data_IF_548300691651
#
_entry.id   IF_548300691651
#
_cell.length_a   1.000
_cell.length_b   1.000
_cell.length_c   1.000
_cell.angle_alpha   90.00
_cell.angle_beta   90.00
_cell.angle_gamma   90.00
#
_symmetry.space_group_name_H-M   'P 1'
#
loop_
_entity.id
_entity.type
_entity.pdbx_description
1 polymer ?
#
# COMPACT_ATOMS: atom_id res chain seq x y z
N UNK A 1 17.86 8.78 10.18
CA UNK A 1 16.47 8.77 8.96
C UNK A 1 16.39 7.43 8.82
N UNK A 2 16.97 6.07 8.73
CA UNK A 2 16.52 4.92 8.63
C UNK A 2 15.66 4.39 9.64
N UNK A 3 16.59 4.35 10.82
CA UNK A 3 15.93 3.72 12.42
C UNK A 3 14.85 4.49 12.66
N UNK A 4 14.53 5.57 12.18
CA UNK A 4 13.25 6.55 12.44
C UNK A 4 11.83 6.07 11.88
N UNK A 5 11.77 5.90 10.29
CA UNK A 5 11.43 4.97 9.33
C UNK A 5 10.93 3.95 9.77
N UNK A 6 11.95 2.71 10.06
CA UNK A 6 11.94 1.39 10.57
C UNK A 6 10.61 1.75 12.17
N UNK A 7 10.91 2.17 12.82
CA UNK A 7 10.20 2.60 14.32
C UNK A 7 9.33 2.90 13.75
N UNK A 8 8.90 4.11 13.27
CA UNK A 8 7.18 4.31 12.39
C UNK A 8 6.74 3.86 12.20
N UNK A 9 6.87 2.74 10.84
CA UNK A 9 6.26 1.55 10.07
C UNK A 9 6.11 0.19 11.24
N UNK A 10 7.14 -0.01 12.01
CA UNK A 10 6.63 -1.22 13.22
C UNK A 10 5.67 -0.64 13.98
N UNK A 11 5.51 0.51 14.45
CA UNK A 11 4.49 1.45 15.52
C UNK A 11 3.24 0.83 14.60
N UNK A 12 3.04 1.63 12.95
CA UNK A 12 2.01 2.13 12.58
C UNK A 12 1.29 0.38 12.50
N UNK A 13 1.83 -0.41 11.73
CA UNK A 13 1.58 -2.30 11.58
C UNK A 13 1.19 -3.01 12.66
N UNK A 14 1.89 -2.62 14.13
CA UNK A 14 1.20 -3.39 15.38
C UNK A 14 -0.12 -2.51 15.72
N UNK A 15 0.10 -1.25 15.55
CA UNK A 15 -1.25 -0.62 16.23
C UNK A 15 -2.55 -0.70 14.93
N UNK A 16 -2.07 -1.61 13.57
CA UNK A 16 -3.33 -1.87 12.91
C UNK A 16 -3.87 -3.25 13.25
N UNK A 17 -2.64 -4.16 13.75
CA UNK A 17 -2.90 -5.27 14.20
C UNK A 17 -3.87 -5.07 15.20
N UNK A 18 -3.23 -4.75 16.13
CA UNK A 18 -4.13 -3.99 17.59
C UNK A 18 -5.54 -3.97 17.10
N UNK A 19 -5.54 -3.21 16.32
CA UNK A 19 -7.29 -2.56 15.77
C UNK A 19 -8.00 -3.92 15.54
N UNK A 20 -7.29 -4.75 14.28
CA UNK A 20 -8.57 -5.85 13.86
C UNK A 20 -8.51 -6.75 14.69
N UNK A 21 -7.87 -7.33 15.26
CA UNK A 21 -8.03 -7.93 16.98
C UNK A 21 -8.89 -7.57 17.44
N UNK A 22 -10.04 -6.52 17.68
CA UNK A 22 -10.47 -5.93 18.51
C UNK A 22 -12.05 -6.11 18.12
N UNK A 23 -12.08 -6.52 16.60
CA UNK A 23 -13.00 -6.38 15.70
C UNK A 23 -13.86 -8.13 15.87
N UNK A 24 -14.88 -8.27 15.89
CA UNK A 24 -15.29 -9.80 16.06
C UNK A 24 -15.69 -10.14 14.53
N UNK A 25 -15.57 -11.40 14.90
CA UNK A 25 -16.14 -11.71 13.22
C UNK A 25 -17.47 -11.44 12.14
N UNK A 26 -18.82 -11.24 13.80
CA UNK A 26 -19.85 -10.35 12.98
C UNK A 26 -19.68 -9.30 12.56
N UNK A 27 -18.46 -8.43 13.02
CA UNK A 27 -18.17 -7.26 12.31
C UNK A 27 -17.20 -7.09 11.06
N UNK A 28 -16.13 -8.21 10.88
CA UNK A 28 -14.89 -7.73 10.48
C UNK A 28 -15.14 -7.69 8.85
N UNK A 29 -16.75 -8.31 8.76
CA UNK A 29 -17.13 -8.37 6.78
C UNK A 29 -18.40 -7.16 7.07
N UNK A 30 -18.80 -6.33 7.70
CA UNK A 30 -19.30 -5.44 7.71
C UNK A 30 -18.63 -3.84 6.94
N UNK A 31 -19.54 -3.65 6.38
CA UNK A 31 -19.15 -1.90 5.42
C UNK A 31 -19.74 -0.64 6.62
N UNK A 32 -18.57 0.13 7.00
CA UNK A 32 -19.85 1.17 7.74
C UNK A 32 -20.58 1.90 7.29
N UNK A 33 -20.26 2.38 5.76
CA UNK A 33 -20.97 3.18 4.99
C UNK A 33 -21.33 2.29 3.71
N UNK A 34 -22.48 2.82 2.76
CA UNK A 34 -22.38 2.26 1.50
C UNK A 34 -20.80 2.71 0.70
N UNK A 35 -20.61 2.25 -0.22
CA UNK A 35 -19.61 1.95 -1.11
C UNK A 35 -18.35 2.21 -0.55
N UNK A 36 -18.36 1.74 1.00
CA UNK A 36 -16.99 1.92 1.98
C UNK A 36 -16.38 0.58 1.46
N UNK A 37 -15.33 0.19 1.75
CA UNK A 37 -14.68 -1.03 2.41
C UNK A 37 -14.94 -1.58 3.80
N UNK A 38 -15.15 -2.84 3.94
CA UNK A 38 -15.00 -3.74 5.21
C UNK A 38 -14.03 -3.96 6.15
N UNK A 39 -13.93 -3.80 7.23
CA UNK A 39 -12.05 -4.29 8.03
C UNK A 39 -11.64 -5.39 7.36
N UNK A 40 -12.22 -6.51 7.08
CA UNK A 40 -11.72 -7.53 5.97
C UNK A 40 -10.92 -6.88 5.02
N UNK A 41 -12.13 -5.81 3.95
CA UNK A 41 -11.01 -5.41 2.87
C UNK A 41 -9.81 -4.69 2.82
N UNK A 42 -10.08 -3.61 3.73
CA UNK A 42 -8.55 -3.01 4.50
C UNK A 42 -6.87 -3.75 4.57
N UNK A 43 -7.96 -4.60 5.71
CA UNK A 43 -6.73 -5.52 6.30
C UNK A 43 -5.70 -6.12 5.06
N UNK A 44 -7.05 -6.88 3.97
CA UNK A 44 -6.47 -7.48 3.16
C UNK A 44 -5.38 -6.43 2.25
N UNK A 45 -5.98 -5.93 2.06
CA UNK A 45 -5.53 -4.55 1.12
C UNK A 45 -4.26 -3.94 1.76
N UNK A 46 -4.18 -3.69 2.94
CA UNK A 46 -2.80 -3.18 3.72
C UNK A 46 -1.68 -4.52 3.90
N UNK A 47 -2.27 -5.95 3.51
CA UNK A 47 -1.15 -7.12 3.89
C UNK A 47 -0.77 -6.99 2.66
N UNK A 48 -1.45 -7.28 1.24
CA UNK A 48 -1.15 -7.13 0.15
C UNK A 48 -0.22 -6.20 -1.03
N UNK A 49 -0.09 -4.74 0.35
CA UNK A 49 0.77 -3.43 -0.24
C UNK A 49 1.96 -3.87 0.52
N UNK A 50 2.15 -4.41 1.70
CA UNK A 50 3.47 -4.37 2.55
C UNK A 50 4.26 -5.70 2.06
N UNK A 51 2.95 -7.59 1.86
CA UNK A 51 3.56 -8.72 1.56
C UNK A 51 5.42 -8.73 0.38
N UNK A 52 6.39 -8.78 0.89
CA UNK A 52 7.74 -8.98 0.28
C UNK A 52 8.39 -7.70 0.05
N UNK A 53 7.72 -6.55 0.81
CA UNK A 53 8.40 -5.25 0.77
C UNK A 53 9.90 -5.64 1.52
N UNK A 54 9.97 -6.77 2.32
CA UNK A 54 11.41 -6.81 3.05
C UNK A 54 11.82 -7.74 2.00
N UNK A 55 11.53 -8.69 0.81
CA UNK A 55 12.41 -8.92 0.45
C UNK A 55 12.80 -8.34 -1.06
N UNK A 56 12.35 -7.53 -1.24
CA UNK A 56 12.35 -6.43 -2.22
C UNK A 56 13.54 -5.49 -2.19
N UNK A 57 13.20 -5.02 -0.32
CA UNK A 57 14.32 -3.98 0.17
C UNK A 57 15.90 -5.11 0.35
N UNK A 58 15.86 -6.36 0.60
CA UNK A 58 17.10 -6.61 0.47
C UNK A 58 17.58 -7.86 -0.63
N UNK A 59 17.01 -7.99 -1.66
CA UNK A 59 17.06 -7.99 -2.92
C UNK A 59 18.03 -7.28 -3.81
N UNK A 60 19.22 -7.99 -4.20
CA UNK A 60 20.40 -7.16 -4.80
C UNK A 60 19.98 -6.98 -6.24
N UNK A 61 19.98 -5.67 -6.23
CA UNK A 61 19.70 -5.07 -7.43
C UNK A 61 20.92 -4.01 -8.22
N UNK A 62 20.81 -4.39 -9.88
CA UNK A 62 22.36 -3.64 -10.19
C UNK A 62 22.43 -2.14 -9.88
N UNK A 63 23.53 -1.80 -10.07
CA UNK A 63 23.28 -0.27 -10.24
C UNK A 63 22.65 0.30 -10.72
N UNK A 64 21.76 1.91 -10.76
CA UNK A 64 20.76 2.35 -11.41
C UNK A 64 21.63 3.16 -12.70
N UNK A 65 22.11 3.06 -13.75
CA UNK A 65 22.48 3.54 -14.57
C UNK A 65 21.79 4.69 -15.85
N UNK A 66 20.37 5.35 -14.32
CA UNK A 66 20.31 6.44 -14.71
C UNK A 66 19.71 7.53 -13.96
N UNK A 67 19.71 8.37 -14.47
CA UNK A 67 19.56 9.85 -13.31
C UNK A 67 18.47 9.23 -12.63
N UNK A 68 18.42 9.71 -11.34
CA UNK A 68 16.87 10.00 -10.10
C UNK A 68 15.56 10.17 -10.98
N UNK A 69 15.87 11.29 -11.50
CA UNK A 69 14.62 12.13 -12.15
C UNK A 69 14.29 11.38 -13.45
N UNK A 70 14.99 10.95 -14.20
CA UNK A 70 15.24 10.77 -15.27
C UNK A 70 13.44 10.47 -16.07
N UNK A 71 12.79 10.00 -14.91
CA UNK A 71 11.30 9.68 -15.22
C UNK A 71 10.28 10.94 -14.43
N UNK A 72 10.88 11.45 -13.80
CA UNK A 72 9.84 12.33 -12.98
C UNK A 72 8.63 12.89 -13.79
N UNK A 73 9.26 13.75 -14.82
CA UNK A 73 8.06 14.47 -15.62
C UNK A 73 7.51 13.64 -16.43
N UNK A 74 7.10 12.19 -16.78
CA UNK A 74 6.74 11.41 -17.35
C UNK A 74 5.52 10.75 -16.16
N UNK A 75 6.15 11.10 -15.10
CA UNK A 75 4.95 10.50 -14.11
C UNK A 75 4.30 11.46 -13.56
N UNK A 76 4.59 12.81 -13.43
CA UNK A 76 4.23 13.91 -13.44
C UNK A 76 2.65 14.06 -14.35
N UNK A 77 2.96 14.23 -15.46
CA UNK A 77 2.04 13.59 -16.94
C UNK A 77 0.82 12.95 -16.18
N UNK A 78 1.03 12.00 -15.63
CA UNK A 78 0.35 11.30 -15.91
C UNK A 78 -0.14 10.97 -14.43
N UNK A 79 0.54 11.26 -13.38
CA UNK A 79 -0.30 11.20 -12.11
C UNK A 79 -1.48 12.78 -11.92
N UNK A 80 -0.99 13.45 -13.32
CA UNK A 80 -1.86 14.75 -12.89
C UNK A 80 -2.86 14.68 -14.19
N UNK A 81 -2.88 13.64 -14.60
CA UNK A 81 -3.97 13.73 -15.65
C UNK A 81 -5.06 13.07 -14.93
N UNK A 82 -6.48 14.18 -14.76
CA UNK A 82 -7.46 13.61 -14.21
C UNK A 82 -9.00 13.30 -15.37
N UNK A 83 -8.33 13.75 -16.33
CA UNK A 83 -9.42 13.43 -17.68
C UNK A 83 -8.73 11.36 -17.76
N UNK A 84 -7.91 11.27 -17.90
CA UNK A 84 -7.90 9.96 -18.88
C UNK A 84 -8.28 8.79 -17.76
N UNK A 85 -9.37 8.30 -18.42
CA UNK A 85 -9.76 7.11 -17.79
C UNK A 85 -9.25 5.35 -18.24
N UNK A 86 -8.56 4.80 -17.30
CA UNK A 86 -8.14 3.33 -17.57
C UNK A 86 -8.81 2.43 -17.19
N UNK A 87 -8.91 1.50 -17.81
CA UNK A 87 -9.80 0.21 -17.68
C UNK A 87 -8.81 -0.53 -16.77
N UNK A 88 -9.37 -1.01 -15.73
CA UNK A 88 -8.77 -1.92 -14.70
C UNK A 88 -8.74 -3.37 -15.30
N UNK A 89 -7.66 -4.02 -15.06
CA UNK A 89 -7.31 -5.48 -15.42
C UNK A 89 -8.99 -6.36 -15.54
N UNK A 90 -9.04 -7.32 -16.15
CA UNK A 90 -10.24 -8.24 -15.95
C UNK A 90 -9.83 -8.64 -14.74
N UNK A 91 -8.81 -8.86 -13.90
CA UNK A 91 -8.31 -9.97 -12.52
C UNK A 91 -8.15 -9.54 -11.42
N UNK A 92 -8.53 -8.45 -11.25
CA UNK A 92 -8.66 -7.63 -10.10
C UNK A 92 -9.68 -8.09 -8.80
#
# INVERSE_FOLDING_TARGET
MAQQIIAQLENALNETIYLLKGIDDANINKRPAEGSWSAAQVARHLYKATAGADEMFAAPTPEADRPVDERADNYRQILMDFESKMNSPEYL
#
